data_IF_546959939172
#
_entry.id   IF_546959939172
#
_cell.length_a   1.000
_cell.length_b   1.000
_cell.length_c   1.000
_cell.angle_alpha   90.00
_cell.angle_beta   90.00
_cell.angle_gamma   90.00
#
_symmetry.space_group_name_H-M   'P 1'
#
loop_
_entity.id
_entity.type
_entity.pdbx_description
1 polymer ?
#
# COMPACT_ATOMS: atom_id res chain seq x y z
N UNK A 1 -10.31 -39.17 7.38
CA UNK A 1 -10.90 -38.64 8.33
C UNK A 1 -12.51 -38.35 8.12
N UNK A 2 -13.64 -38.53 8.79
CA UNK A 2 -14.78 -38.05 8.46
C UNK A 2 -15.25 -37.32 9.29
N UNK A 3 -16.55 -36.12 8.77
CA UNK A 3 -16.89 -35.04 9.08
C UNK A 3 -18.41 -35.22 8.75
N UNK A 4 -19.01 -34.49 9.45
CA UNK A 4 -20.63 -34.42 9.41
C UNK A 4 -21.13 -32.70 9.01
N UNK A 5 -21.84 -32.45 7.86
CA UNK A 5 -21.91 -31.20 7.52
C UNK A 5 -23.07 -30.67 8.61
N UNK A 6 -22.69 -29.37 9.30
CA UNK A 6 -23.72 -28.57 10.06
C UNK A 6 -24.05 -27.42 9.28
N UNK A 7 -24.54 -26.41 9.76
CA UNK A 7 -25.32 -25.33 9.44
C UNK A 7 -23.37 -24.27 8.99
N UNK A 8 -23.34 -24.07 8.08
CA UNK A 8 -22.15 -23.66 7.83
C UNK A 8 -20.53 -23.89 8.02
N UNK A 9 -20.75 -25.39 8.75
CA UNK A 9 -19.21 -25.91 9.01
C UNK A 9 -19.09 -27.39 9.31
N UNK A 10 -18.15 -28.09 9.30
CA UNK A 10 -18.23 -29.29 9.42
C UNK A 10 -17.48 -29.84 10.67
N UNK A 11 -17.95 -30.81 11.07
CA UNK A 11 -18.13 -31.78 12.53
C UNK A 11 -17.45 -32.37 12.23
N UNK A 12 -15.85 -32.53 12.73
CA UNK A 12 -15.30 -33.86 13.16
C UNK A 12 -15.31 -34.01 14.64
N UNK A 13 -16.45 -35.34 15.13
CA UNK A 13 -16.87 -35.95 16.19
C UNK A 13 -15.55 -36.79 16.90
N UNK A 14 -14.80 -37.30 16.32
CA UNK A 14 -13.85 -38.46 16.63
C UNK A 14 -12.57 -36.97 17.31
N UNK A 15 -12.79 -37.34 18.54
CA UNK A 15 -11.39 -36.72 19.23
C UNK A 15 -9.71 -37.11 19.01
N UNK A 16 -9.20 -38.36 18.55
CA UNK A 16 -8.27 -38.59 18.31
C UNK A 16 -7.84 -37.72 16.73
N UNK A 17 -9.13 -37.91 15.83
CA UNK A 17 -9.09 -36.99 14.78
C UNK A 17 -8.96 -35.87 14.95
N UNK A 18 -10.07 -35.23 15.67
CA UNK A 18 -9.64 -33.47 16.05
C UNK A 18 -8.36 -33.06 16.58
N UNK A 19 -7.41 -33.92 17.36
CA UNK A 19 -6.53 -33.55 18.34
C UNK A 19 -5.47 -33.12 17.09
N UNK A 20 -5.58 -34.19 16.39
CA UNK A 20 -4.96 -34.64 15.57
C UNK A 20 -4.63 -33.29 14.00
N UNK A 21 -6.05 -32.66 13.80
CA UNK A 21 -6.52 -31.84 13.18
C UNK A 21 -6.14 -30.63 13.51
N UNK A 22 -6.34 -30.40 14.84
CA UNK A 22 -6.57 -28.82 15.71
C UNK A 22 -4.55 -28.49 16.14
N UNK A 23 -4.26 -30.15 16.67
CA UNK A 23 -2.69 -29.77 17.53
C UNK A 23 -1.53 -29.86 16.33
N UNK A 24 -1.43 -30.79 14.82
CA UNK A 24 -0.71 -30.84 14.42
C UNK A 24 -1.09 -30.30 13.24
N UNK A 25 -2.07 -30.31 12.21
CA UNK A 25 -2.62 -29.73 11.20
C UNK A 25 -3.24 -28.35 11.26
N UNK A 26 -3.15 -27.53 12.82
CA UNK A 26 -3.53 -26.31 13.00
C UNK A 26 -4.87 -25.81 12.29
N UNK A 27 -5.95 -26.79 12.17
CA UNK A 27 -7.33 -26.77 11.58
C UNK A 27 -8.42 -26.77 12.57
N UNK A 28 -9.52 -26.38 12.96
CA UNK A 28 -10.43 -26.03 13.10
C UNK A 28 -10.49 -25.56 14.50
N UNK A 29 -12.01 -25.50 15.04
CA UNK A 29 -12.01 -25.00 16.86
C UNK A 29 -12.61 -26.30 17.53
N UNK A 30 -11.80 -26.36 18.25
CA UNK A 30 -11.78 -27.33 19.47
C UNK A 30 -13.19 -27.45 20.34
N UNK A 31 -13.96 -28.20 20.22
CA UNK A 31 -15.39 -28.94 20.79
C UNK A 31 -15.43 -29.07 21.90
N UNK A 32 -16.65 -28.64 23.01
CA UNK A 32 -16.70 -29.21 24.00
C UNK A 32 -17.36 -30.57 23.78
N UNK A 33 -16.43 -31.49 24.91
CA UNK A 33 -16.62 -33.17 24.41
C UNK A 33 -15.61 -33.63 23.73
N UNK A 34 -14.63 -32.96 22.90
CA UNK A 34 -13.99 -33.50 21.80
C UNK A 34 -14.16 -33.29 20.26
N UNK A 35 -13.86 -33.13 19.85
CA UNK A 35 -13.66 -33.32 18.02
C UNK A 35 -13.51 -31.84 17.75
N UNK A 36 -13.75 -31.31 16.75
CA UNK A 36 -13.31 -29.99 16.20
C UNK A 36 -14.43 -29.96 15.30
N UNK A 37 -14.19 -28.40 15.02
CA UNK A 37 -15.22 -27.36 14.21
C UNK A 37 -14.63 -26.94 13.16
N UNK A 38 -14.84 -27.24 11.84
CA UNK A 38 -13.90 -27.42 10.63
C UNK A 38 -14.84 -25.82 9.85
N UNK A 39 -14.43 -24.66 9.44
CA UNK A 39 -14.91 -24.17 8.73
C UNK A 39 -14.77 -24.13 6.86
N UNK A 40 -15.49 -23.76 6.56
CA UNK A 40 -16.03 -24.18 4.83
C UNK A 40 -14.53 -24.39 4.11
N UNK A 41 -13.65 -22.73 4.44
CA UNK A 41 -12.32 -22.82 3.97
C UNK A 41 -11.81 -23.94 4.52
N UNK A 42 -11.48 -24.35 5.09
CA UNK A 42 -10.86 -25.53 5.98
C UNK A 42 -11.58 -26.95 5.48
N UNK A 43 -12.68 -26.97 5.21
CA UNK A 43 -13.16 -28.30 5.52
C UNK A 43 -12.98 -27.94 3.73
N UNK A 44 -13.58 -27.68 2.58
CA UNK A 44 -13.24 -27.61 1.14
C UNK A 44 -11.64 -28.10 1.22
N UNK A 45 -10.85 -27.22 1.37
CA UNK A 45 -9.42 -27.64 1.35
C UNK A 45 -9.03 -29.23 1.69
N UNK A 46 -9.23 -29.41 3.27
CA UNK A 46 -9.27 -30.82 3.22
C UNK A 46 -9.84 -32.04 2.44
N UNK A 47 -10.78 -31.76 1.85
CA UNK A 47 -11.70 -32.62 1.14
C UNK A 47 -10.88 -32.37 -0.53
N UNK A 48 -9.92 -31.32 -0.86
CA UNK A 48 -9.40 -31.16 -2.24
C UNK A 48 -8.55 -32.02 -2.00
N UNK A 49 -7.68 -32.15 -0.60
CA UNK A 49 -6.44 -32.79 -0.14
C UNK A 49 -7.14 -34.80 0.08
N UNK A 50 -7.97 -34.88 0.09
CA UNK A 50 -8.69 -36.33 0.32
C UNK A 50 -8.11 -36.86 1.62
N UNK A 51 -8.38 -35.82 2.65
CA UNK A 51 -7.93 -36.14 3.87
C UNK A 51 -9.34 -36.17 4.77
N UNK A 52 -10.03 -35.54 4.31
CA UNK A 52 -11.34 -35.27 4.85
C UNK A 52 -12.23 -36.04 4.23
N UNK A 53 -13.82 -36.64 4.42
CA UNK A 53 -14.63 -37.11 3.66
C UNK A 53 -16.45 -36.51 4.83
N UNK A 54 -16.63 -35.75 3.61
CA UNK A 54 -17.80 -35.19 4.27
C UNK A 54 -19.08 -35.60 3.80
N UNK A 55 -20.57 -35.61 4.71
CA UNK A 55 -21.18 -36.45 4.78
C UNK A 55 -22.60 -35.61 5.67
N UNK A 56 -23.74 -35.64 5.16
CA UNK A 56 -24.79 -35.54 5.74
C UNK A 56 -25.77 -36.76 5.87
N UNK A 57 -26.43 -36.83 6.84
CA UNK A 57 -27.79 -37.97 6.10
C UNK A 57 -28.30 -38.39 5.16
N UNK A 58 -28.09 -37.77 4.02
CA UNK A 58 -28.22 -38.38 2.63
C UNK A 58 -27.15 -38.92 1.86
N UNK A 59 -26.07 -38.35 1.44
CA UNK A 59 -25.23 -38.43 0.97
C UNK A 59 -23.81 -37.70 0.99
N UNK A 60 -22.57 -38.35 0.68
CA UNK A 60 -21.26 -37.69 1.12
C UNK A 60 -20.83 -36.86 -0.38
N UNK A 61 -20.22 -35.74 0.13
CA UNK A 61 -19.94 -34.43 -0.69
C UNK A 61 -18.57 -34.38 -1.37
N UNK A 62 -18.78 -34.20 -2.62
CA UNK A 62 -17.30 -34.17 -3.23
C UNK A 62 -16.83 -32.86 -2.91
N UNK A 63 -15.51 -32.58 -3.71
CA UNK A 63 -15.01 -31.33 -3.41
C UNK A 63 -15.77 -30.10 -3.92
N UNK A 64 -16.62 -30.34 -5.29
CA UNK A 64 -17.29 -29.54 -5.97
C UNK A 64 -18.67 -28.83 -5.28
N UNK A 65 -19.56 -30.52 -4.46
CA UNK A 65 -20.37 -29.92 -3.88
C UNK A 65 -19.95 -29.18 -2.83
N UNK A 66 -18.98 -29.56 -2.06
CA UNK A 66 -18.75 -28.35 -0.78
C UNK A 66 -18.58 -27.19 -0.91
N UNK A 67 -17.52 -26.54 -2.57
CA UNK A 67 -17.54 -25.70 -3.05
C UNK A 67 -18.18 -24.94 -3.38
N UNK A 68 -19.31 -25.67 -4.20
CA UNK A 68 -20.58 -25.10 -4.31
C UNK A 68 -21.54 -24.19 -3.17
N UNK A 69 -21.63 -25.88 -2.22
CA UNK A 69 -22.15 -24.97 -1.21
C UNK A 69 -21.66 -23.45 0.15
N UNK A 70 -20.28 -23.76 -0.39
CA UNK A 70 -19.87 -22.73 0.16
C UNK A 70 -19.94 -21.22 -0.51
N UNK A 71 -19.90 -21.60 -2.10
CA UNK A 71 -20.12 -20.32 -2.32
C UNK A 71 -21.57 -19.79 -2.80
N UNK A 72 -22.59 -20.68 -2.02
CA UNK A 72 -23.72 -19.77 -1.98
C UNK A 72 -23.75 -19.24 -1.09
N UNK A 73 -22.79 -19.49 0.19
CA UNK A 73 -23.30 -19.33 1.75
C UNK A 73 -22.28 -17.98 2.30
N UNK A 74 -20.67 -17.72 1.18
CA UNK A 74 -19.95 -16.87 1.69
C UNK A 74 -19.38 -16.04 0.16
N UNK A 75 -19.79 -14.77 0.37
CA UNK A 75 -19.57 -14.13 -0.93
C UNK A 75 -18.22 -14.30 -1.38
N UNK A 76 -17.74 -13.81 -2.54
CA UNK A 76 -16.42 -14.01 -3.29
C UNK A 76 -15.64 -15.51 -2.74
N UNK A 77 -16.38 -16.45 -1.90
CA UNK A 77 -15.99 -17.55 -1.86
C UNK A 77 -14.81 -17.82 -2.74
N UNK A 78 -14.64 -18.23 -4.09
CA UNK A 78 -13.88 -18.94 -4.86
C UNK A 78 -12.39 -17.60 -4.91
N UNK A 79 -12.59 -16.53 -4.63
CA UNK A 79 -11.51 -15.85 -4.11
C UNK A 79 -10.91 -16.02 -2.93
N UNK A 80 -11.78 -15.70 -1.81
CA UNK A 80 -11.05 -16.32 -0.37
C UNK A 80 -10.39 -17.62 -0.60
N UNK A 81 -10.93 -19.01 -0.83
CA UNK A 81 -10.41 -20.41 -0.91
C UNK A 81 -9.21 -19.95 -1.71
N UNK A 82 -9.14 -19.16 -2.82
CA UNK A 82 -7.33 -19.33 -3.19
C UNK A 82 -6.35 -18.79 -2.67
N UNK A 83 -6.74 -17.09 -1.97
CA UNK A 83 -5.97 -16.72 -1.03
C UNK A 83 -5.37 -18.11 -0.33
N UNK A 84 -6.50 -18.66 0.28
CA UNK A 84 -6.67 -19.63 1.47
C UNK A 84 -5.63 -20.17 1.31
N UNK A 85 -5.66 -21.39 0.27
CA UNK A 85 -4.80 -21.79 -0.28
C UNK A 85 -3.72 -21.72 -0.65
N UNK A 86 -3.53 -20.82 -1.21
CA UNK A 86 -2.05 -20.50 -1.73
C UNK A 86 -1.31 -20.22 -0.29
N UNK A 87 -1.91 -19.56 0.93
CA UNK A 87 -0.84 -19.47 2.05
C UNK A 87 -0.74 -20.29 2.88
N UNK A 88 -1.97 -21.28 2.95
CA UNK A 88 -1.81 -23.00 3.39
C UNK A 88 -0.75 -23.34 3.21
N UNK A 89 -1.12 -23.77 1.20
CA UNK A 89 -0.13 -24.87 0.61
C UNK A 89 0.95 -24.56 0.21
N UNK A 90 0.94 -22.95 -0.87
CA UNK A 90 2.56 -22.35 -1.11
C UNK A 90 2.96 -21.96 -0.27
N UNK A 91 2.79 -21.44 0.99
CA UNK A 91 3.47 -20.84 2.16
C UNK A 91 3.96 -21.51 3.40
N UNK A 92 2.91 -22.43 3.36
CA UNK A 92 3.33 -23.23 4.95
C UNK A 92 2.65 -22.50 6.12
N UNK A 93 1.81 -21.37 5.93
CA UNK A 93 1.55 -20.45 7.34
C UNK A 93 0.52 -20.74 7.81
N UNK A 94 -0.31 -20.79 8.78
CA UNK A 94 -1.05 -21.28 10.10
C UNK A 94 -2.60 -19.86 9.34
N UNK A 95 -3.26 -19.94 8.85
CA UNK A 95 -4.42 -18.98 8.28
C UNK A 95 -5.90 -19.60 8.83
N UNK A 96 -7.00 -18.38 9.50
CA UNK A 96 -8.13 -19.13 10.30
C UNK A 96 -8.59 -17.57 9.34
N UNK A 97 -10.07 -18.47 9.05
CA UNK A 97 -11.19 -17.08 8.98
C UNK A 97 -11.59 -16.46 9.73
N UNK A 98 -11.67 -14.91 9.62
CA UNK A 98 -12.29 -14.32 10.15
C UNK A 98 -13.76 -13.73 9.77
N UNK A 99 -14.12 -12.57 10.44
CA UNK A 99 -15.15 -12.17 10.50
C UNK A 99 -15.52 -10.55 10.62
N UNK A 100 -16.36 -10.00 9.61
CA UNK A 100 -16.25 -8.34 9.71
C UNK A 100 -15.17 -7.67 8.91
N UNK A 101 -14.21 -7.24 9.00
CA UNK A 101 -13.53 -5.66 8.35
C UNK A 101 -12.32 -6.95 7.60
N UNK A 102 -12.05 -8.04 7.73
CA UNK A 102 -10.93 -8.91 7.27
C UNK A 102 -11.57 -10.43 7.16
N UNK A 103 -11.06 -10.91 5.90
CA UNK A 103 -11.23 -12.25 5.79
C UNK A 103 -10.65 -13.10 6.29
N UNK A 104 -9.36 -12.67 6.49
CA UNK A 104 -8.66 -13.98 7.49
C UNK A 104 -7.66 -13.44 8.36
N UNK A 105 -6.78 -14.01 9.69
CA UNK A 105 -5.88 -13.88 10.76
C UNK A 105 -4.65 -15.10 9.92
N UNK A 106 -3.79 -14.53 9.52
CA UNK A 106 -2.65 -15.24 9.12
C UNK A 106 -0.97 -15.10 10.27
N UNK A 107 -0.59 -16.27 11.03
CA UNK A 107 0.11 -16.49 11.86
C UNK A 107 1.71 -16.80 10.87
N UNK A 108 2.53 -15.82 11.69
CA UNK A 108 3.63 -15.92 11.52
C UNK A 108 4.67 -17.41 10.54
N UNK A 109 5.70 -17.32 10.35
CA UNK A 109 6.18 -18.69 9.84
C UNK A 109 6.33 -19.36 10.75
N UNK A 110 6.64 -20.98 10.94
CA UNK A 110 6.39 -21.85 12.18
C UNK A 110 5.57 -21.29 13.29
N UNK A 111 4.75 -20.96 13.30
CA UNK A 111 4.03 -20.29 14.73
C UNK A 111 2.46 -21.48 14.58
N UNK A 112 1.99 -21.39 15.51
CA UNK A 112 0.59 -22.13 15.53
C UNK A 112 -0.67 -22.03 16.37
N UNK A 113 -1.59 -21.89 15.89
CA UNK A 113 -2.45 -21.11 16.20
C UNK A 113 -2.84 -21.56 17.59
N UNK A 114 -2.27 -22.44 18.55
CA UNK A 114 -3.03 -22.55 19.90
C UNK A 114 -1.78 -21.63 20.60
N UNK A 115 -0.56 -21.59 20.49
CA UNK A 115 0.14 -20.41 21.40
C UNK A 115 0.66 -19.41 20.68
N UNK A 116 -0.08 -19.08 19.59
CA UNK A 116 0.53 -18.01 19.08
C UNK A 116 -0.48 -16.57 18.74
N UNK A 117 -0.02 -15.51 18.38
CA UNK A 117 -1.50 -14.11 17.64
C UNK A 117 -1.16 -14.47 16.50
N UNK A 118 -1.92 -13.99 15.40
CA UNK A 118 -1.84 -13.70 14.29
C UNK A 118 -0.51 -12.44 14.06
N UNK A 119 0.14 -12.71 12.86
CA UNK A 119 1.08 -11.44 12.51
C UNK A 119 0.39 -10.59 11.83
N UNK A 120 -0.80 -11.14 10.97
CA UNK A 120 -1.14 -10.38 9.82
C UNK A 120 -2.44 -10.58 9.84
N UNK A 121 -3.77 -9.38 9.40
CA UNK A 121 -5.00 -9.65 9.33
C UNK A 121 -4.82 -9.17 7.39
N UNK A 122 -5.75 -10.07 6.68
CA UNK A 122 -5.73 -10.14 5.64
C UNK A 122 -7.17 -9.59 4.75
N UNK A 123 -7.35 -9.30 3.91
CA UNK A 123 -8.27 -9.24 2.97
C UNK A 123 -8.05 -9.84 1.66
N UNK A 124 -8.57 -10.35 1.13
CA UNK A 124 -8.56 -11.47 -0.34
C UNK A 124 -9.71 -10.70 -1.13
N UNK A 125 -8.77 -10.27 -1.99
CA UNK A 125 -9.59 -8.97 -3.41
C UNK A 125 -9.38 -9.88 -4.80
N UNK A 126 -10.54 -9.41 -5.31
CA UNK A 126 -10.16 -10.05 -7.23
C UNK A 126 -9.42 -8.81 -7.64
N UNK A 127 -8.24 -8.92 -7.96
CA UNK A 127 -7.80 -7.99 -9.22
C UNK A 127 -8.97 -6.85 -10.18
N UNK A 128 -9.98 -7.41 -10.02
CA UNK A 128 -10.89 -6.24 -10.89
C UNK A 128 -11.72 -5.31 -9.42
N UNK A 129 -11.60 -5.74 -8.21
CA UNK A 129 -11.88 -4.91 -7.10
C UNK A 129 -11.58 -3.59 -7.33
N UNK A 130 -12.78 -3.03 -6.91
CA UNK A 130 -11.69 -0.79 -6.51
C UNK A 130 -11.23 -1.05 -5.43
N UNK A 131 -9.97 -0.31 -5.04
CA UNK A 131 -9.08 -0.41 -3.37
C UNK A 131 -10.01 0.69 -3.76
N UNK A 132 -10.49 1.35 -2.10
CA UNK A 132 -10.53 2.41 -1.23
C UNK A 132 -9.25 2.72 -0.56
N UNK A 133 -8.59 3.35 -0.64
CA UNK A 133 -7.66 4.55 0.02
C UNK A 133 -7.69 4.73 1.38
N UNK A 134 -9.09 5.38 1.33
CA UNK A 134 -9.70 6.11 2.73
C UNK A 134 -9.64 4.29 3.67
N UNK A 135 -10.49 3.83 3.44
CA UNK A 135 -10.79 2.53 4.07
C UNK A 135 -9.47 1.49 4.08
N UNK A 136 -8.33 1.67 3.76
CA UNK A 136 -7.29 0.79 3.63
C UNK A 136 -6.47 1.64 4.67
N UNK A 137 -6.25 3.24 4.63
CA UNK A 137 -5.62 3.55 5.31
C UNK A 137 -5.91 3.31 7.15
N UNK A 138 -7.60 3.50 6.70
CA UNK A 138 -8.08 3.28 8.49
C UNK A 138 -7.79 1.68 8.94
N UNK A 139 -8.22 0.98 8.34
CA UNK A 139 -7.83 -0.95 8.25
C UNK A 139 -6.16 -0.99 8.70
N UNK A 140 -5.60 -0.30 8.02
CA UNK A 140 -4.08 -0.12 8.73
C UNK A 140 -3.66 0.69 9.92
N UNK A 141 -4.15 1.49 10.52
CA UNK A 141 -4.29 2.24 11.59
C UNK A 141 -4.43 1.17 12.41
N UNK A 142 -6.04 0.35 12.34
CA UNK A 142 -6.48 -0.49 13.25
C UNK A 142 -5.47 -1.61 13.81
N UNK A 143 -5.25 -2.15 12.58
CA UNK A 143 -4.26 -3.57 12.39
C UNK A 143 -3.07 -3.08 13.32
N UNK A 144 -2.30 -2.02 12.98
CA UNK A 144 -1.02 -1.17 13.83
C UNK A 144 -1.13 -1.30 15.26
N UNK A 145 -2.60 -0.92 15.99
CA UNK A 145 -2.74 -0.43 17.29
C UNK A 145 -3.17 -2.06 18.09
N UNK A 146 -3.26 -2.97 17.06
CA UNK A 146 -3.26 -4.16 17.64
C UNK A 146 -2.04 -4.49 17.24
N UNK A 147 -0.89 -4.34 17.06
CA UNK A 147 0.33 -4.73 16.90
C UNK A 147 0.24 -5.95 15.68
N UNK A 148 -0.36 -5.88 14.33
CA UNK A 148 -0.67 -6.77 13.62
C UNK A 148 -0.21 -5.62 12.33
N UNK A 149 -0.32 -6.09 11.08
CA UNK A 149 -0.44 -5.55 9.97
C UNK A 149 -1.47 -5.84 9.19
N UNK A 150 -1.67 -5.28 8.18
CA UNK A 150 -2.87 -5.42 7.25
C UNK A 150 -1.96 -6.34 6.07
N UNK A 151 -2.23 -7.02 5.43
CA UNK A 151 -2.18 -7.83 3.89
C UNK A 151 -3.69 -7.62 3.11
N UNK A 152 -3.30 -7.58 1.85
CA UNK A 152 -4.24 -7.86 1.26
C UNK A 152 -3.38 -8.82 -0.15
N UNK A 153 -4.22 -9.87 0.03
CA UNK A 153 -4.62 -10.80 -1.27
C UNK A 153 -4.88 -10.84 -2.41
N UNK A 154 -4.55 -10.41 -3.27
CA UNK A 154 -5.16 -10.14 -4.55
C UNK A 154 -4.81 -10.90 -5.76
N UNK A 155 -6.03 -11.69 -6.13
CA UNK A 155 -6.15 -12.42 -6.96
C UNK A 155 -6.33 -12.32 -8.50
N UNK A 156 -5.44 -12.79 -9.69
CA UNK A 156 -5.59 -12.47 -10.72
C UNK A 156 -6.44 -13.35 -11.54
N UNK A 157 -6.53 -13.34 -12.98
CA UNK A 157 -7.38 -14.04 -13.75
C UNK A 157 -7.56 -15.55 -13.50
N UNK A 158 -5.83 -15.66 -13.93
CA UNK A 158 -5.89 -17.09 -13.62
C UNK A 158 -5.61 -17.85 -12.20
N UNK A 159 -5.73 -17.16 -11.11
CA UNK A 159 -5.89 -17.29 -10.13
C UNK A 159 -4.47 -17.36 -9.18
N UNK A 160 -3.52 -16.72 -10.01
CA UNK A 160 -2.13 -16.28 -8.89
C UNK A 160 -2.29 -15.16 -8.29
N UNK A 161 -2.09 -15.37 -6.82
CA UNK A 161 -2.11 -14.32 -5.85
C UNK A 161 -0.56 -14.16 -5.12
N UNK A 162 -1.10 -11.85 -5.90
CA UNK A 162 0.19 -11.43 -5.05
C UNK A 162 -0.28 -10.39 -3.60
N UNK A 163 0.88 -10.93 -2.95
CA UNK A 163 0.17 -10.01 -1.56
C UNK A 163 0.78 -8.61 -1.67
N UNK A 164 0.25 -7.75 -1.03
CA UNK A 164 0.65 -6.54 -0.34
C UNK A 164 0.98 -5.99 1.02
N UNK A 165 1.57 -5.66 1.73
CA UNK A 165 1.63 -5.07 3.37
C UNK A 165 1.38 -3.80 2.93
N UNK A 166 0.49 -3.04 4.15
CA UNK A 166 0.05 -1.87 4.15
C UNK A 166 1.08 -1.38 5.11
N UNK A 167 1.64 -0.09 5.30
CA UNK A 167 2.15 0.58 6.15
C UNK A 167 1.79 1.79 5.86
N UNK A 168 1.79 2.41 7.42
CA UNK A 168 1.49 3.77 7.64
C UNK A 168 2.72 4.43 7.93
N UNK A 169 3.17 5.64 7.49
CA UNK A 169 4.79 5.85 7.51
C UNK A 169 4.48 7.39 7.76
N UNK A 170 5.27 8.19 8.34
CA UNK A 170 5.72 9.35 8.42
C UNK A 170 7.37 9.51 8.17
N UNK A 171 7.25 10.47 6.42
CA UNK A 171 8.76 10.78 6.28
C UNK A 171 9.14 11.73 6.59
N UNK A 172 10.53 11.61 6.99
CA UNK A 172 11.15 12.44 7.27
C UNK A 172 12.28 12.52 6.90
N UNK A 173 13.44 13.84 6.96
CA UNK A 173 14.59 14.12 6.23
C UNK A 173 15.56 14.90 7.07
N UNK A 174 16.63 15.11 6.68
CA UNK A 174 17.50 16.15 7.50
C UNK A 174 17.87 17.66 6.87
N UNK A 175 17.58 17.51 5.51
CA UNK A 175 17.82 18.82 4.55
C UNK A 175 16.62 19.79 4.34
N UNK A 176 16.87 20.83 5.91
CA UNK A 176 15.89 21.76 5.97
C UNK A 176 16.22 23.30 5.60
N UNK A 177 15.55 23.83 4.37
CA UNK A 177 15.90 25.31 4.20
C UNK A 177 16.82 25.79 5.16
N UNK A 178 17.86 26.37 4.89
CA UNK A 178 18.95 26.93 5.60
C UNK A 178 18.56 28.60 5.68
N UNK A 179 19.19 29.34 6.62
CA UNK A 179 18.66 30.86 6.80
C UNK A 179 19.93 31.63 5.38
N UNK A 180 20.09 31.00 4.29
CA UNK A 180 21.11 31.51 3.28
C UNK A 180 20.29 32.72 3.16
N UNK A 181 21.03 33.80 2.72
CA UNK A 181 20.60 34.99 2.47
C UNK A 181 20.91 34.72 0.69
N UNK A 182 19.29 35.40 0.37
CA UNK A 182 19.34 35.26 -1.14
C UNK A 182 18.00 35.32 -1.73
N UNK A 183 18.15 35.48 -3.04
CA UNK A 183 16.55 36.24 -3.55
C UNK A 183 16.96 35.66 -5.43
N UNK A 184 16.16 35.30 -6.01
CA UNK A 184 15.73 34.50 -7.29
C UNK A 184 14.62 35.47 -7.81
N UNK A 185 15.06 35.54 -9.17
CA UNK A 185 14.39 36.22 -10.47
C UNK A 185 13.84 34.93 -11.41
N UNK A 186 12.69 34.94 -11.40
CA UNK A 186 12.23 33.85 -12.47
C UNK A 186 11.76 34.61 -13.36
N UNK A 187 11.85 33.36 -14.61
CA UNK A 187 10.93 33.72 -15.53
C UNK A 187 9.74 32.80 -15.91
N UNK A 188 8.39 32.50 -15.95
CA UNK A 188 7.63 31.69 -16.54
C UNK A 188 7.18 31.81 -17.70
N UNK A 189 8.12 30.32 -18.26
CA UNK A 189 7.79 29.72 -19.64
C UNK A 189 6.96 28.54 -20.14
N UNK A 190 5.88 28.59 -20.69
CA UNK A 190 4.94 27.08 -20.35
C UNK A 190 4.96 26.60 -19.03
N UNK A 191 5.35 25.73 -18.74
CA UNK A 191 5.16 25.05 -17.65
C UNK A 191 6.22 24.84 -16.78
N UNK A 192 7.17 26.01 -16.58
CA UNK A 192 8.26 25.64 -15.58
C UNK A 192 8.89 27.26 -15.51
N UNK A 193 9.43 27.59 -14.42
CA UNK A 193 9.95 28.73 -13.94
C UNK A 193 11.50 28.61 -14.35
N UNK A 194 12.19 29.58 -15.27
CA UNK A 194 13.63 29.22 -15.47
C UNK A 194 14.29 30.82 -14.82
N UNK A 195 15.43 30.52 -14.46
CA UNK A 195 16.68 31.64 -13.34
C UNK A 195 17.70 31.75 -14.29
N UNK A 196 18.00 33.22 -15.05
CA UNK A 196 19.30 33.21 -15.71
C UNK A 196 20.78 33.36 -14.97
N UNK A 197 20.21 33.77 -13.93
CA UNK A 197 21.56 34.66 -12.77
C UNK A 197 22.07 33.51 -12.21
N UNK A 198 23.61 33.40 -12.70
CA UNK A 198 24.59 32.39 -12.24
C UNK A 198 24.42 32.49 -10.53
N UNK A 199 24.77 33.66 -10.16
CA UNK A 199 24.77 33.97 -8.31
C UNK A 199 23.46 33.12 -8.26
N UNK A 200 22.03 33.55 -8.83
CA UNK A 200 20.51 32.98 -8.06
C UNK A 200 20.47 31.73 -8.22
N UNK A 201 21.29 31.31 -8.94
CA UNK A 201 21.36 29.61 -9.11
C UNK A 201 21.79 29.21 -8.23
N UNK A 202 23.16 29.28 -7.85
CA UNK A 202 23.94 28.90 -6.43
C UNK A 202 23.06 29.04 -5.32
N UNK A 203 22.43 30.38 -4.94
CA UNK A 203 21.69 30.30 -3.80
C UNK A 203 20.45 29.28 -3.85
N UNK A 204 19.53 29.12 -4.87
CA UNK A 204 18.82 27.79 -4.73
C UNK A 204 19.22 26.94 -4.45
N UNK A 205 20.62 26.43 -4.84
CA UNK A 205 20.96 24.77 -4.76
C UNK A 205 21.27 25.20 -2.88
N UNK A 206 22.09 26.20 -2.38
CA UNK A 206 22.78 25.96 -1.56
C UNK A 206 21.47 26.37 -0.65
N UNK A 207 20.28 27.18 -0.39
CA UNK A 207 18.97 26.93 0.23
C UNK A 207 18.21 25.75 0.02
N UNK A 208 18.25 24.63 -0.45
CA UNK A 208 17.89 23.79 -0.32
C UNK A 208 17.50 22.52 -1.24
N UNK A 209 19.06 22.67 -2.53
CA UNK A 209 18.48 22.02 -3.44
C UNK A 209 17.47 21.87 -4.27
N UNK A 210 17.28 23.26 -4.91
CA UNK A 210 15.84 23.69 -5.46
C UNK A 210 16.61 23.39 -7.07
N UNK A 211 15.05 23.17 -7.55
CA UNK A 211 15.78 23.35 -9.64
C UNK A 211 16.80 22.39 -9.79
N UNK A 212 16.61 22.91 -10.94
CA UNK A 212 18.39 21.66 -11.64
C UNK A 212 18.64 22.78 -12.76
N UNK A 213 19.99 22.82 -12.73
CA UNK A 213 20.69 23.50 -13.72
C UNK A 213 20.86 22.64 -15.14
N UNK A 214 20.58 23.39 -16.21
CA UNK A 214 20.64 23.01 -17.50
C UNK A 214 21.24 23.86 -18.27
N UNK A 215 22.34 23.50 -18.71
CA UNK A 215 23.42 24.54 -19.65
C UNK A 215 23.51 25.99 -19.09
N UNK A 216 23.88 26.11 -18.22
CA UNK A 216 24.44 27.29 -17.37
C UNK A 216 22.60 28.33 -16.68
N UNK A 217 21.69 27.82 -16.81
CA UNK A 217 19.79 28.40 -16.85
C UNK A 217 19.51 27.42 -15.50
N UNK A 218 19.13 27.95 -14.43
CA UNK A 218 18.27 26.95 -13.99
C UNK A 218 16.31 26.98 -14.20
N UNK A 219 16.33 25.97 -13.85
CA UNK A 219 15.03 25.60 -14.41
C UNK A 219 14.09 24.99 -13.54
N UNK A 220 13.19 25.56 -12.63
CA UNK A 220 11.70 25.02 -11.79
C UNK A 220 10.51 24.47 -12.12
N UNK A 221 10.43 23.15 -11.13
CA UNK A 221 8.74 23.07 -11.84
C UNK A 221 8.19 24.14 -10.96
N UNK A 222 7.28 24.45 -11.50
CA UNK A 222 5.96 25.35 -11.05
C UNK A 222 5.36 24.79 -9.69
N UNK A 223 5.73 23.62 -9.05
CA UNK A 223 5.48 23.50 -7.87
C UNK A 223 6.60 24.07 -7.14
N UNK A 224 7.85 23.98 -7.26
CA UNK A 224 9.07 24.43 -6.69
C UNK A 224 8.70 26.12 -6.94
N UNK A 225 8.41 26.56 -7.72
CA UNK A 225 8.26 27.99 -8.35
C UNK A 225 7.42 28.52 -6.67
N UNK A 226 5.67 28.03 -6.96
CA UNK A 226 4.89 28.02 -6.04
C UNK A 226 5.15 28.24 -4.80
N UNK A 227 6.19 27.32 -3.80
CA UNK A 227 6.69 26.71 -2.74
C UNK A 227 7.61 28.14 -2.14
N UNK A 228 8.67 28.63 -3.59
CA UNK A 228 9.31 29.30 -3.41
C UNK A 228 9.14 30.92 -3.01
N UNK A 229 7.81 31.56 -4.25
CA UNK A 229 7.07 32.16 -3.99
C UNK A 229 6.52 32.53 -2.76
N UNK A 230 5.98 31.25 -2.52
CA UNK A 230 5.09 31.38 -0.36
C UNK A 230 6.07 31.65 0.39
N UNK A 231 7.36 31.23 0.13
CA UNK A 231 8.57 31.84 1.38
C UNK A 231 9.85 32.86 0.77
N UNK A 232 8.85 33.46 0.07
CA UNK A 232 9.32 34.50 -0.38
C UNK A 232 11.18 35.04 -1.01
N UNK A 233 11.16 33.73 -1.66
CA UNK A 233 12.68 33.47 -1.73
C UNK A 233 12.76 33.34 -3.47
N UNK A 234 11.39 33.84 -3.92
CA UNK A 234 11.76 34.12 -5.64
C UNK A 234 10.44 35.32 -5.78
N UNK A 235 10.85 35.79 -6.87
CA UNK A 235 10.28 36.50 -7.35
C UNK A 235 9.90 35.67 -8.94
N UNK A 236 8.67 36.03 -9.53
CA UNK A 236 8.21 35.55 -11.04
C UNK A 236 7.78 36.53 -11.70
N UNK A 237 7.96 36.35 -13.00
CA UNK A 237 7.66 37.10 -13.98
C UNK A 237 6.78 36.58 -15.11
N UNK A 238 5.82 37.24 -15.96
CA UNK A 238 5.61 36.48 -16.95
C UNK A 238 5.98 36.61 -17.99
N UNK A 239 6.25 36.16 -19.54
CA UNK A 239 7.10 36.67 -20.26
C UNK A 239 6.68 37.84 -21.27
N UNK A 240 5.66 38.38 -20.68
CA UNK A 240 5.89 39.86 -21.00
C UNK A 240 6.35 40.91 -19.51
N UNK A 241 7.00 40.09 -18.66
CA UNK A 241 7.62 41.18 -17.70
C UNK A 241 6.67 41.21 -16.75
N UNK A 242 5.29 41.09 -16.43
CA UNK A 242 4.52 41.38 -15.76
C UNK A 242 4.87 40.29 -14.43
N UNK A 243 4.93 41.22 -13.28
CA UNK A 243 5.02 40.59 -11.75
C UNK A 243 3.88 39.16 -11.52
N UNK A 244 4.23 38.15 -11.34
CA UNK A 244 3.42 37.45 -10.85
C UNK A 244 2.99 36.58 -9.31
N UNK A 245 1.83 37.07 -8.51
CA UNK A 245 1.90 36.60 -6.81
C UNK A 245 1.38 35.51 -6.74
N UNK A 246 1.51 34.71 -5.38
CA UNK A 246 1.28 33.41 -5.68
C UNK A 246 -0.07 32.73 -6.05
N UNK A 247 -0.84 33.32 -5.97
CA UNK A 247 -2.26 33.02 -6.24
C UNK A 247 -2.32 33.04 -7.96
N UNK A 248 -2.05 34.22 -8.69
CA UNK A 248 -1.28 34.43 -10.07
C UNK A 248 -0.80 33.13 -10.86
N UNK A 249 0.05 32.62 -9.97
CA UNK A 249 1.57 31.55 -10.20
C UNK A 249 0.75 30.19 -9.93
N UNK A 250 -0.50 29.82 -8.70
CA UNK A 250 -1.11 28.85 -8.31
C UNK A 250 -2.45 28.34 -9.04
N UNK A 251 -3.06 29.71 -9.61
CA UNK A 251 -4.47 29.41 -10.39
C UNK A 251 -3.79 28.97 -11.83
N UNK A 252 -2.21 29.62 -12.36
CA UNK A 252 -1.72 28.99 -13.38
C UNK A 252 -1.57 27.63 -13.49
N UNK A 253 -0.73 27.19 -12.51
CA UNK A 253 -0.57 25.99 -12.35
C UNK A 253 -1.56 24.58 -12.27
N UNK A 254 -2.95 25.24 -11.95
CA UNK A 254 -3.60 24.57 -11.37
C UNK A 254 -4.51 24.09 -12.71
N UNK A 255 -4.36 25.25 -13.93
CA UNK A 255 -4.96 24.96 -15.14
C UNK A 255 -3.80 24.64 -15.81
N UNK A 256 -2.52 24.27 -15.87
CA UNK A 256 -1.37 24.00 -16.74
C UNK A 256 -1.38 21.95 -16.23
N UNK A 257 -1.61 21.52 -14.85
CA UNK A 257 -1.20 20.67 -14.34
C UNK A 257 -2.51 19.97 -13.22
N UNK A 258 -2.83 18.70 -14.21
CA UNK A 258 -3.82 17.58 -13.09
C UNK A 258 -3.24 17.83 -11.92
N UNK A 259 -4.32 17.83 -10.79
CA UNK A 259 -4.16 17.35 -9.23
C UNK A 259 -2.86 18.59 -8.51
N UNK A 260 -2.87 19.91 -9.25
CA UNK A 260 -1.92 20.63 -8.36
C UNK A 260 -2.16 21.23 -7.55
N UNK A 261 -3.28 21.66 -6.76
CA UNK A 261 -3.73 21.55 -5.42
C UNK A 261 -2.30 20.26 -4.57
N UNK A 262 -2.66 19.45 -4.63
CA UNK A 262 -2.63 18.49 -4.42
C UNK A 262 -1.01 18.45 -4.30
N UNK A 263 -0.37 18.20 -5.18
CA UNK A 263 0.77 18.18 -5.13
C UNK A 263 1.58 19.77 -4.66
N UNK A 264 1.07 20.74 -4.79
CA UNK A 264 1.63 21.70 -3.73
C UNK A 264 1.91 21.31 -2.44
N UNK A 265 0.57 20.90 -1.75
CA UNK A 265 0.12 20.56 -0.64
C UNK A 265 1.20 19.50 0.28
N UNK A 266 1.48 18.74 -0.43
CA UNK A 266 2.28 17.42 -0.38
C UNK A 266 3.98 18.16 -0.61
N UNK A 267 4.08 18.59 -1.41
CA UNK A 267 5.24 19.02 -1.79
C UNK A 267 6.29 20.21 -0.52
N UNK A 268 5.05 20.98 0.04
CA UNK A 268 4.74 21.94 1.14
C UNK A 268 5.54 20.83 2.59
N UNK A 269 4.10 19.74 2.45
CA UNK A 269 4.34 19.05 3.86
C UNK A 269 5.89 18.34 3.71
N UNK A 270 6.61 17.92 2.84
CA UNK A 270 7.30 17.00 2.62
C UNK A 270 8.41 17.83 2.70
N UNK A 271 8.58 18.92 2.03
CA UNK A 271 9.65 20.17 2.34
C UNK A 271 10.00 20.53 3.59
N UNK A 272 8.88 21.02 4.37
CA UNK A 272 8.53 21.11 6.23
C UNK A 272 9.36 19.82 6.57
N UNK A 273 9.15 18.86 6.20
CA UNK A 273 9.87 17.67 7.11
C UNK A 273 11.40 17.28 6.75
N UNK A 274 12.00 18.05 6.05
CA UNK A 274 13.28 18.22 5.87
C UNK A 274 13.66 17.16 4.52
N UNK A 275 12.78 17.08 3.60
CA UNK A 275 13.14 15.77 2.68
C UNK A 275 13.57 16.80 1.47
N UNK A 276 13.98 16.64 0.81
CA UNK A 276 14.47 17.02 -0.52
C UNK A 276 13.27 16.41 -1.78
N UNK A 277 12.73 17.30 -2.39
CA UNK A 277 11.72 16.68 -3.36
C UNK A 277 12.05 17.07 -4.83
N UNK A 278 12.11 16.08 -5.55
CA UNK A 278 12.63 16.28 -6.93
C UNK A 278 11.02 15.59 -8.18
N UNK A 279 11.05 16.13 -9.00
CA UNK A 279 10.21 15.62 -10.21
C UNK A 279 10.18 13.97 -10.01
N UNK A 280 9.07 12.89 -10.03
CA UNK A 280 9.23 11.81 -9.97
C UNK A 280 9.21 11.53 -11.28
N UNK A 281 8.71 11.86 -12.64
CA UNK A 281 8.40 11.49 -13.78
C UNK A 281 8.81 10.26 -14.37
N UNK A 282 9.97 10.43 -14.38
CA UNK A 282 10.72 8.57 -14.90
C UNK A 282 10.33 7.89 -14.04
N UNK A 283 9.75 7.39 -13.30
CA UNK A 283 9.16 6.58 -12.21
C UNK A 283 7.78 6.59 -12.56
N UNK A 284 6.99 7.03 -13.14
CA UNK A 284 5.69 7.42 -13.31
C UNK A 284 4.95 7.57 -11.77
N UNK A 285 5.42 9.01 -11.25
CA UNK A 285 5.22 8.99 -9.64
C UNK A 285 5.46 10.69 -10.05
N UNK A 286 4.38 11.28 -8.84
CA UNK A 286 4.68 12.61 -8.97
C UNK A 286 6.10 13.30 -8.55
N UNK A 287 6.34 12.78 -7.24
CA UNK A 287 7.69 13.21 -6.97
C UNK A 287 8.58 11.83 -6.34
N UNK A 288 10.39 12.33 -6.74
CA UNK A 288 10.86 11.25 -6.01
C UNK A 288 11.62 11.75 -4.71
N UNK A 289 11.41 11.39 -3.67
CA UNK A 289 12.04 12.11 -2.41
C UNK A 289 13.51 11.37 -1.50
N UNK A 290 13.95 12.49 -1.52
CA UNK A 290 15.36 12.12 -0.52
C UNK A 290 15.37 12.23 0.30
N UNK A 291 15.99 11.41 1.95
CA UNK A 291 16.10 12.48 3.39
C UNK A 291 17.00 12.75 3.38
N UNK A 292 18.19 12.89 2.97
CA UNK A 292 19.90 14.15 2.44
C UNK A 292 19.92 14.16 1.33
N UNK A 293 21.13 15.01 1.53
CA UNK A 293 22.04 15.51 -0.12
C UNK A 293 21.59 14.57 -1.19
N UNK A 294 20.86 14.98 -2.57
CA UNK A 294 20.53 14.15 -3.53
C UNK A 294 21.64 14.02 -4.31
N UNK A 295 22.93 14.73 -4.24
CA UNK A 295 24.49 14.48 -4.72
C UNK A 295 24.98 12.96 -3.95
N UNK A 296 24.66 13.07 -3.10
CA UNK A 296 25.32 12.17 -2.48
C UNK A 296 24.80 10.55 -2.23
N UNK A 297 23.68 10.62 -2.25
CA UNK A 297 22.52 9.97 -1.77
C UNK A 297 21.54 9.57 -2.87
N UNK A 298 20.73 8.12 -2.96
CA UNK A 298 20.23 7.68 -3.70
C UNK A 298 18.47 8.59 -3.30
N UNK A 299 17.45 8.44 -3.61
CA UNK A 299 16.30 8.73 -3.53
C UNK A 299 15.77 7.78 -2.76
N UNK A 300 15.01 7.52 -1.38
CA UNK A 300 14.21 6.75 -1.16
C UNK A 300 12.76 6.02 -1.31
N UNK A 301 12.34 7.61 -1.44
CA UNK A 301 10.52 7.63 -1.90
C UNK A 301 10.31 7.51 -3.05
N UNK A 302 9.11 6.98 -3.39
CA UNK A 302 8.49 8.11 -4.57
C UNK A 302 7.15 8.46 -4.33
N UNK A 303 6.96 8.91 -4.35
CA UNK A 303 5.63 9.71 -4.07
C UNK A 303 4.46 9.77 -4.82
N UNK A 304 2.97 9.48 -4.79
CA UNK A 304 2.04 10.15 -5.58
C UNK A 304 1.40 10.86 -4.63
N UNK A 305 0.80 12.07 -5.04
CA UNK A 305 -0.13 13.02 -4.44
C UNK A 305 -1.62 12.79 -4.69
N UNK A 306 -2.58 12.41 -3.82
CA UNK A 306 -3.54 12.09 -3.91
C UNK A 306 -4.78 12.45 -3.30
N UNK A 307 -5.92 12.36 -3.29
CA UNK A 307 -7.16 12.78 -2.76
C UNK A 307 -7.28 12.04 -1.50
N UNK A 308 -7.60 12.48 -0.54
CA UNK A 308 -7.90 11.28 0.92
C UNK A 308 -9.07 10.07 0.17
N UNK A 309 -10.30 10.18 -0.56
CA UNK A 309 -10.93 9.73 -0.75
C UNK A 309 -11.26 9.17 -2.40
N UNK A 310 -9.40 8.84 -3.03
CA UNK A 310 -9.69 8.17 -3.98
C UNK A 310 -9.43 6.52 -3.97
N UNK A 311 -10.00 6.29 -5.20
CA UNK A 311 -10.17 4.96 -5.08
C UNK A 311 -9.69 4.65 -6.52
N UNK A 312 -8.82 3.71 -6.71
CA UNK A 312 -8.12 2.78 -7.75
C UNK A 312 -8.10 1.55 -8.54
N UNK A 313 -8.30 0.90 -9.36
CA UNK A 313 -8.43 -0.54 -9.72
C UNK A 313 -6.69 -0.82 -9.36
N UNK A 314 -6.65 -2.21 -8.98
CA UNK A 314 -5.29 -2.81 -8.82
C UNK A 314 -4.73 -2.95 -9.52
N UNK A 315 -4.70 -3.24 -10.32
CA UNK A 315 -3.68 -3.19 -11.67
C UNK A 315 -3.24 -2.22 -11.91
N UNK A 316 -3.41 -0.86 -11.42
CA UNK A 316 -2.75 0.25 -11.46
C UNK A 316 -2.17 0.46 -10.41
N UNK A 317 -2.41 0.10 -8.78
CA UNK A 317 -1.43 -0.03 -7.87
C UNK A 317 -0.43 -0.86 -8.25
N UNK A 318 -0.72 -2.30 -8.42
CA UNK A 318 0.41 -3.31 -9.07
C UNK A 318 1.69 -2.66 -9.74
N UNK A 319 1.22 -2.05 -10.53
CA UNK A 319 2.22 -1.21 -11.27
C UNK A 319 3.36 -0.43 -11.25
N UNK A 320 2.45 0.40 -10.60
CA UNK A 320 2.51 1.46 -9.42
C UNK A 320 4.08 0.77 -8.06
N UNK A 321 3.66 -0.23 -7.84
CA UNK A 321 4.38 -0.75 -7.05
C UNK A 321 5.42 -1.71 -7.38
N UNK A 322 5.19 -2.27 -8.34
CA UNK A 322 6.46 -3.13 -9.14
C UNK A 322 7.30 -2.56 -9.67
N UNK A 323 7.16 -1.03 -9.84
CA UNK A 323 8.05 -0.14 -10.70
C UNK A 323 8.74 0.33 -9.56
N UNK A 324 7.92 0.77 -8.62
CA UNK A 324 9.03 0.99 -7.56
C UNK A 324 10.35 -0.48 -6.94
N UNK A 325 9.62 -1.16 -6.61
CA UNK A 325 9.90 -2.29 -6.19
C UNK A 325 11.61 -2.73 -7.01
N UNK A 326 11.40 -2.49 -8.51
CA UNK A 326 12.22 -2.49 -9.51
C UNK A 326 13.64 -1.92 -9.39
N UNK A 327 13.36 -0.47 -8.35
CA UNK A 327 14.63 0.61 -8.49
C UNK A 327 14.43 0.59 -7.08
N UNK A 328 14.35 -0.63 -6.05
CA UNK A 328 14.45 -0.69 -4.42
C UNK A 328 14.43 1.10 -3.87
N UNK A 329 12.91 1.05 -4.17
CA UNK A 329 12.48 2.23 -3.17
C UNK A 329 11.03 2.11 -2.81
N UNK A 330 10.97 2.32 -1.67
CA UNK A 330 9.68 2.83 -1.36
C UNK A 330 8.39 3.60 -2.11
N UNK A 331 6.95 3.07 -2.43
CA UNK A 331 5.96 4.06 -2.92
C UNK A 331 5.23 4.06 -1.80
N UNK A 332 5.14 5.66 -1.40
CA UNK A 332 4.00 6.28 -1.06
C UNK A 332 3.03 6.79 -1.49
N UNK A 333 1.98 6.82 -1.10
CA UNK A 333 0.62 7.54 -1.32
C UNK A 333 0.35 8.52 -0.87
N UNK A 334 0.90 9.81 -0.66
CA UNK A 334 0.26 11.01 0.17
C UNK A 334 -1.16 11.42 -0.36
N UNK A 335 -1.82 10.93 0.81
CA UNK A 335 -3.43 11.14 0.96
C UNK A 335 -3.76 12.61 1.52
N UNK A 336 -4.41 13.44 0.70
CA UNK A 336 -4.69 15.03 1.16
C UNK A 336 -6.34 15.19 1.90
N UNK A 337 -5.97 15.45 2.85
CA UNK A 337 -7.72 15.89 3.58
C UNK A 337 -7.42 17.06 3.61
N UNK A 338 -7.71 18.52 2.93
CA UNK A 338 -7.77 20.31 3.65
C UNK A 338 -6.55 20.15 3.85
N UNK A 339 -5.74 20.38 5.13
CA UNK A 339 -4.45 20.60 5.35
C UNK A 339 -3.78 19.59 5.93
N UNK A 340 -4.63 18.37 6.11
CA UNK A 340 -3.79 17.24 6.76
C UNK A 340 -2.90 16.09 5.42
N UNK A 341 -2.26 15.90 5.54
CA UNK A 341 -1.53 14.33 4.72
C UNK A 341 -0.92 13.35 5.50
N UNK A 342 -1.22 12.32 4.93
CA UNK A 342 -1.41 10.76 5.75
C UNK A 342 -0.44 10.30 4.47
N UNK A 343 0.73 9.15 5.01
CA UNK A 343 1.45 8.76 4.22
C UNK A 343 0.75 7.08 4.35
N UNK A 344 0.21 6.68 3.45
CA UNK A 344 0.31 4.94 2.99
C UNK A 344 0.99 4.34 2.16
N UNK A 345 1.59 3.86 2.72
CA UNK A 345 3.03 2.76 1.49
C UNK A 345 2.09 1.27 1.00
N UNK A 346 2.19 0.99 -0.14
CA UNK A 346 2.31 -0.35 -0.29
C UNK A 346 3.75 -1.03 -0.49
N UNK A 347 3.79 -2.51 0.15
CA UNK A 347 5.24 -3.10 -0.15
C UNK A 347 4.49 -4.27 -0.84
N UNK A 348 4.92 -4.40 -1.95
CA UNK A 348 4.88 -6.11 -2.43
C UNK A 348 5.86 -7.09 -1.83
N UNK A 349 4.77 -8.27 -1.38
CA UNK A 349 5.11 -8.76 0.04
C UNK A 349 5.23 -10.22 -0.55
N UNK A 350 5.83 -11.05 0.10
CA UNK A 350 6.03 -12.75 0.19
C UNK A 350 5.48 -13.20 1.33
N UNK A 351 4.54 -13.59 2.11
CA UNK A 351 4.12 -14.15 3.29
C UNK A 351 5.05 -15.64 3.48
N UNK A 352 5.57 -15.68 4.39
CA UNK A 352 6.28 -16.93 4.97
C UNK A 352 7.98 -16.71 4.46
N UNK A 353 8.11 -15.69 3.58
CA UNK A 353 9.67 -15.82 3.23
C UNK A 353 10.49 -15.02 4.30
N UNK A 354 11.67 -15.62 5.30
CA UNK A 354 11.87 -14.69 5.87
C UNK A 354 13.04 -13.82 5.14
N UNK A 355 13.16 -12.64 6.05
CA UNK A 355 13.92 -11.80 4.99
C UNK A 355 14.98 -11.81 5.47
N UNK A 356 15.75 -12.19 4.21
CA UNK A 356 17.37 -12.62 4.29
C UNK A 356 18.05 -13.94 4.37
N UNK A 357 17.16 -14.79 3.40
CA UNK A 357 17.75 -16.11 3.14
C UNK A 357 17.95 -16.49 1.73
#
# INVERSE_FOLDING_TARGET
MRGELADGYVIVKDQTEGNRLYGKGNYGYPRRGGGVDLDLLESCLLVELGKLEVHDKSRTYSFEDMFRLASNAIEDFDILYIVYRDIRLGRGLVVKQETGNYDMSVFGAGKRQSDSRPAYMLRAVSERSVMDFSDSLEGTKETNERRKNLLYGVVDEEGDVTYYKMHVRDPAGKVFPTDVKGHAEGVLMSDRVFVFDQGQCGFLHDYGFFGKMINGIYQLSLVEACYLLGKGRITVRDQNGTEMDYDALFEYGSIEQDEFENRCKVYTDLRERGLVVKAGFKYGTHFRVYQDDPDDCHARFLVHAVPYEVTKMWPDISRTVRLSGGVKKEILFAMVSGNSIQYLEFEWYKPGLVPGK
#
